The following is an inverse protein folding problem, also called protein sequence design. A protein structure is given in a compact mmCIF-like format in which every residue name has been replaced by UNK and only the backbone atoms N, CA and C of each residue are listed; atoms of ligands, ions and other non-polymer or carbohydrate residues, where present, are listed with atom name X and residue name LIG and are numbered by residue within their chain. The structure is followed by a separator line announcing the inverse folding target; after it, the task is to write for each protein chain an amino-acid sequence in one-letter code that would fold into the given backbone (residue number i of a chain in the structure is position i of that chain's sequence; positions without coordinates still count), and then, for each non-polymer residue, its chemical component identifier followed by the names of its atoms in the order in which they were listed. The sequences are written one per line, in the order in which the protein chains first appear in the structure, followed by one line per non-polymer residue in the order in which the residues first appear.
data_IF_292837386949
#
_entry.id   IF_292837386949
#
_cell.length_a   1.000
_cell.length_b   1.000
_cell.length_c   1.000
_cell.angle_alpha   90.00
_cell.angle_beta   90.00
_cell.angle_gamma   90.00
#
_symmetry.space_group_name_H-M   'P 1'
#
loop_
_entity.id
_entity.type
_entity.pdbx_description
1 polymer ?
#
# COMPACT_ATOMS: atom_id res chain seq x y z
N UNK A 1 17.80 7.95 -4.66
CA UNK A 1 17.44 9.51 -3.99
C UNK A 1 16.74 9.04 -2.73
N UNK A 2 16.47 10.14 -1.51
CA UNK A 2 16.12 10.22 -0.45
C UNK A 2 15.10 9.19 -0.06
N UNK A 3 14.01 9.53 -0.97
CA UNK A 3 12.59 9.00 -0.85
C UNK A 3 12.74 7.32 -1.25
N UNK A 4 13.29 7.26 -2.05
CA UNK A 4 13.72 5.54 -1.91
C UNK A 4 14.37 4.68 -0.62
N UNK A 5 15.86 5.67 -0.66
CA UNK A 5 16.14 5.26 0.79
C UNK A 5 15.09 5.42 2.23
N UNK A 6 14.64 5.86 2.04
CA UNK A 6 13.49 6.17 3.14
C UNK A 6 12.66 4.95 3.30
N UNK A 7 11.90 4.57 2.12
CA UNK A 7 10.58 3.38 1.81
C UNK A 7 9.96 4.15 1.50
N UNK A 8 8.79 3.33 1.51
CA UNK A 8 7.31 3.83 1.25
C UNK A 8 6.51 3.34 2.51
N UNK A 9 4.98 3.71 2.75
CA UNK A 9 4.71 3.47 4.10
C UNK A 9 2.74 3.18 3.06
N UNK A 10 1.82 2.80 3.75
CA UNK A 10 0.60 2.56 2.71
C UNK A 10 -0.22 2.15 4.27
N UNK A 11 -1.55 2.43 3.78
CA UNK A 11 -2.67 1.24 4.72
C UNK A 11 -3.86 1.09 4.15
N UNK A 12 -3.75 -0.55 4.64
CA UNK A 12 -5.38 -1.14 3.36
C UNK A 12 -4.78 -2.71 4.08
N UNK A 13 -5.71 -2.92 3.99
CA UNK A 13 -6.04 -4.49 4.24
C UNK A 13 -6.41 -5.32 2.83
N UNK A 14 -6.22 -4.64 1.85
CA UNK A 14 -6.81 -5.56 0.48
C UNK A 14 -5.71 -5.49 -0.42
N UNK A 15 -6.26 -5.09 -2.16
CA UNK A 15 -5.57 -5.15 -2.83
C UNK A 15 -3.96 -4.34 -3.11
N UNK A 16 -4.95 -2.92 -2.40
CA UNK A 16 -3.73 -1.63 -2.46
C UNK A 16 -2.47 -2.34 -1.67
N UNK A 17 -2.23 -2.88 -0.62
CA UNK A 17 -1.86 -3.10 0.40
C UNK A 17 -0.74 -4.25 -0.45
N UNK A 18 -1.31 -5.06 -1.07
CA UNK A 18 -0.57 -6.22 -1.51
C UNK A 18 0.70 -5.52 -3.15
N UNK A 19 -0.22 -4.54 -3.93
CA UNK A 19 0.23 -3.93 -4.79
C UNK A 19 1.50 -3.29 -4.53
N UNK A 20 1.39 -2.57 -3.44
CA UNK A 20 2.09 -1.68 -2.46
C UNK A 20 3.73 -2.63 -2.29
N UNK A 21 3.49 -3.89 -1.91
CA UNK A 21 4.10 -4.29 -1.41
C UNK A 21 5.39 -5.38 -2.69
N UNK A 22 4.39 -5.54 -3.65
CA UNK A 22 4.90 -6.31 -4.64
C UNK A 22 5.41 -5.27 -5.50
N UNK A 23 5.44 -4.41 -5.68
CA UNK A 23 5.72 -3.08 -6.74
C UNK A 23 7.11 -2.51 -5.91
N UNK A 24 6.82 -2.36 -4.43
CA UNK A 24 8.32 -2.14 -3.64
C UNK A 24 9.49 -2.86 -3.91
N UNK A 25 8.85 -4.55 -4.11
CA UNK A 25 9.78 -5.45 -3.75
C UNK A 25 10.67 -5.56 -5.17
N UNK A 26 9.66 -5.14 -6.41
CA UNK A 26 10.55 -5.37 -8.04
C UNK A 26 11.11 -3.76 -7.66
N UNK A 27 11.31 -2.98 -7.16
CA UNK A 27 12.30 -1.82 -6.95
C UNK A 27 13.00 -1.86 -6.30
N UNK A 28 13.44 -2.63 -5.11
CA UNK A 28 14.26 -2.80 -4.26
C UNK A 28 14.06 -2.07 -3.25
N UNK A 29 12.80 -1.23 -3.19
CA UNK A 29 12.46 -0.24 -2.07
C UNK A 29 11.69 -1.37 -0.94
N UNK A 30 12.02 -0.82 0.38
CA UNK A 30 11.20 -1.29 1.78
C UNK A 30 10.03 -0.64 1.77
N UNK A 31 9.02 -1.50 1.62
CA UNK A 31 7.47 -0.99 2.20
C UNK A 31 7.03 -1.57 3.27
N UNK A 32 6.16 -0.60 4.04
CA UNK A 32 6.05 -1.01 5.37
C UNK A 32 4.19 -0.62 5.49
N UNK A 33 3.12 -1.66 5.56
CA UNK A 33 1.95 -1.56 5.68
C UNK A 33 1.01 -1.51 6.85
N UNK A 34 0.30 -0.98 6.95
CA UNK A 34 -0.41 -1.25 8.35
C UNK A 34 -2.20 -1.65 8.09
N UNK A 35 -2.45 -2.53 8.71
CA UNK A 35 -3.60 -2.60 8.50
C UNK A 35 -4.66 -3.07 9.72
N UNK A 36 -5.53 -2.87 9.79
CA UNK A 36 -6.47 -3.12 11.13
C UNK A 36 -6.44 -4.59 11.96
N UNK A 37 -6.01 -4.44 13.08
CA UNK A 37 -5.97 -5.45 14.00
C UNK A 37 -6.42 -6.81 13.45
N UNK A 38 -7.94 -6.63 13.10
CA UNK A 38 -8.65 -7.60 12.46
C UNK A 38 -8.64 -8.05 11.40
N UNK A 39 -7.31 -7.59 10.26
CA UNK A 39 -7.55 -8.49 9.18
C UNK A 39 -7.11 -9.33 8.81
N UNK A 40 -7.58 -10.06 7.60
CA UNK A 40 -8.05 -11.27 7.57
C UNK A 40 -7.00 -11.91 7.82
N UNK A 41 -5.92 -12.84 7.99
CA UNK A 41 -4.64 -13.38 8.18
C UNK A 41 -4.47 -13.84 6.94
N UNK A 42 -5.52 -14.39 5.77
CA UNK A 42 -4.18 -14.74 4.39
C UNK A 42 -4.07 -13.58 3.40
N UNK A 43 -5.05 -12.63 3.71
CA UNK A 43 -4.45 -11.17 3.38
C UNK A 43 -2.79 -10.55 4.30
N UNK A 44 -3.24 -10.68 5.29
CA UNK A 44 -1.80 -10.32 6.07
C UNK A 44 -0.36 -11.16 5.34
N UNK A 45 -0.90 -12.54 5.71
CA UNK A 45 0.64 -13.14 5.06
C UNK A 45 0.57 -12.98 3.40
N UNK A 46 -0.22 -12.93 2.53
CA UNK A 46 -0.09 -12.55 1.33
C UNK A 46 0.96 -10.99 1.01
N UNK A 47 0.44 -10.19 1.83
CA UNK A 47 1.10 -9.24 1.95
C UNK A 47 2.62 -9.34 2.26
N UNK A 48 2.87 -10.43 3.27
CA UNK A 48 4.32 -10.41 3.98
C UNK A 48 4.90 -11.03 2.92
N UNK A 49 4.36 -11.95 1.94
CA UNK A 49 4.89 -12.80 1.20
C UNK A 49 5.60 -11.86 -0.17
N UNK A 50 4.90 -11.07 -0.38
CA UNK A 50 5.46 -9.93 -1.14
C UNK A 50 6.88 -9.27 -0.89
N UNK A 51 6.95 -9.13 0.52
CA UNK A 51 8.32 -8.76 0.84
C UNK A 51 8.15 -7.41 1.96
N UNK A 52 6.57 -7.32 1.94
CA UNK A 52 6.42 -5.69 3.19
C UNK A 52 6.39 -5.89 4.66
N UNK A 53 6.54 -5.06 5.16
CA UNK A 53 6.34 -5.33 6.92
C UNK A 53 4.93 -4.61 7.27
N UNK A 54 4.35 -5.93 7.59
CA UNK A 54 2.92 -5.55 8.61
C UNK A 54 2.78 -4.98 9.36
N UNK A 55 2.12 -4.20 9.95
CA UNK A 55 2.16 -3.58 11.29
C UNK A 55 1.02 -3.84 11.14
N UNK A 56 0.39 -4.26 12.49
CA UNK A 56 -1.26 -4.39 13.05
C UNK A 56 -1.72 -2.98 13.83
N UNK A 57 -2.68 -2.12 13.92
CA UNK A 57 -2.61 -1.10 14.65
C UNK A 57 -4.19 -0.66 14.22
N UNK A 58 -4.98 -0.34 14.92
CA UNK A 58 -6.28 0.31 14.96
C UNK A 58 -7.21 -0.74 14.93
N UNK A 59 -8.55 -0.50 15.03
CA UNK A 59 -10.31 -0.90 14.90
C UNK A 59 -10.57 -0.56 14.09
N UNK A 60 -10.45 0.28 13.10
CA UNK A 60 -11.00 0.55 11.70
C UNK A 60 -10.03 1.23 10.71
N UNK A 61 -10.23 1.45 9.68
CA UNK A 61 -9.14 1.78 8.55
C UNK A 61 -8.90 3.61 8.76
N UNK A 62 -9.75 4.28 9.54
CA UNK A 62 -9.05 5.37 9.81
C UNK A 62 -8.06 5.71 10.84
N UNK A 63 -8.30 5.07 11.73
CA UNK A 63 -7.04 4.85 12.92
C UNK A 63 -5.96 4.48 12.56
N UNK A 64 -6.35 3.19 11.18
CA UNK A 64 -4.80 2.60 10.55
C UNK A 64 -3.92 3.78 10.23
N UNK A 65 -4.98 4.42 9.12
CA UNK A 65 -4.42 5.40 8.09
C UNK A 65 -3.92 6.36 8.60
N UNK A 66 -4.12 6.92 10.21
CA UNK A 66 -3.16 7.64 10.97
C UNK A 66 -2.13 7.17 11.06
N UNK A 67 -2.03 6.23 11.94
CA UNK A 67 -1.00 5.40 12.20
C UNK A 67 0.07 5.86 10.86
N UNK A 68 -0.34 5.27 9.81
CA UNK A 68 0.78 4.93 8.49
C UNK A 68 0.64 6.76 8.57
N UNK A 69 0.45 7.59 8.29
CA UNK A 69 0.52 8.84 8.23
C UNK A 69 1.74 9.18 8.99
N UNK A 70 1.07 9.32 10.46
CA UNK A 70 2.03 9.44 12.01
C UNK A 70 3.50 8.82 11.22
N UNK A 71 3.51 7.32 11.01
CA UNK A 71 5.08 7.28 10.40
C UNK A 71 5.60 7.54 9.54
N UNK A 72 4.82 8.27 8.92
CA UNK A 72 5.15 8.63 7.27
C UNK A 72 5.87 9.94 7.83
N UNK A 73 5.45 10.71 8.56
CA UNK A 73 6.30 11.71 9.22
C UNK A 73 7.58 11.59 9.96
N UNK A 74 7.08 11.19 10.71
CA UNK A 74 8.42 10.44 11.61
C UNK A 74 9.35 9.82 11.32
N UNK A 75 9.68 9.05 10.15
CA UNK A 75 10.72 8.18 9.39
C UNK A 75 10.69 8.97 8.31
N UNK A 76 10.48 9.68 7.32
CA UNK A 76 10.60 10.18 6.11
C UNK A 76 10.02 9.26 5.22
N UNK A 77 9.57 8.21 5.21
CA UNK A 77 8.63 7.10 4.56
C UNK A 77 7.73 7.80 3.42
N UNK A 78 7.61 7.60 2.07
CA UNK A 78 6.36 8.19 1.22
C UNK A 78 5.25 7.31 1.68
N UNK A 79 4.29 8.23 1.74
CA UNK A 79 3.02 7.62 2.46
C UNK A 79 2.84 7.50 1.05
N UNK A 80 1.64 6.36 0.64
CA UNK A 80 0.75 6.15 -0.53
C UNK A 80 -0.28 6.02 -0.71
N UNK A 81 -0.90 6.80 -1.05
CA UNK A 81 -2.54 7.11 -0.59
C UNK A 81 -3.38 5.97 -1.58
N UNK A 82 -4.80 4.95 -0.62
CA UNK A 82 -5.49 4.12 -1.42
C UNK A 82 -5.98 4.92 -2.63
N UNK A 83 -6.10 6.02 -3.04
CA UNK A 83 -6.61 6.22 -4.01
C UNK A 83 -7.00 8.13 -4.51
N UNK A 84 -6.14 8.70 -3.56
CA UNK A 84 -5.89 10.13 -3.51
C UNK A 84 -5.15 10.33 -4.24
N UNK A 85 -4.61 9.55 -5.38
CA UNK A 85 -3.22 10.39 -6.34
C UNK A 85 -3.43 10.17 -7.60
N UNK A 86 -2.98 11.17 -8.33
CA UNK A 86 -3.04 11.04 -9.90
C UNK A 86 -2.01 9.61 -10.19
N UNK A 87 -1.24 9.19 -9.91
CA UNK A 87 -0.47 8.15 -10.05
C UNK A 87 -1.25 6.51 -9.83
N UNK A 88 -1.70 6.94 -8.35
CA UNK A 88 -2.96 5.73 -8.13
C UNK A 88 -4.12 5.51 -9.00
N UNK A 89 -4.48 6.92 -9.08
CA UNK A 89 -5.77 6.73 -9.97
C UNK A 89 -5.47 6.50 -11.30
N UNK A 90 -4.09 6.91 -11.92
CA UNK A 90 -3.69 6.57 -13.17
C UNK A 90 -3.66 4.51 -13.54
N UNK A 91 -2.70 4.19 -12.77
CA UNK A 91 -2.76 2.74 -12.11
C UNK A 91 -3.78 2.24 -12.36
N UNK A 92 -5.24 2.32 -11.58
CA UNK A 92 -6.33 1.80 -11.68
C UNK A 92 -7.18 1.57 -12.74
N UNK A 93 -6.87 2.99 -13.60
CA UNK A 93 -7.73 3.04 -14.43
C UNK A 93 -7.12 2.45 -15.82
N UNK A 94 -5.81 1.70 -15.92
CA UNK A 94 -5.52 0.46 -16.62
C UNK A 94 -6.79 -0.61 -17.01
N UNK A 95 -7.51 -0.68 -15.67
CA UNK A 95 -8.47 -1.78 -15.94
C UNK A 95 -9.72 -1.55 -16.54
N UNK A 96 -10.00 -0.25 -16.49
CA UNK A 96 -11.16 0.45 -17.49
C UNK A 96 -10.27 0.32 -19.02
N UNK A 97 -9.22 0.55 -19.12
CA UNK A 97 -8.52 0.64 -20.73
C UNK A 97 -8.83 -0.46 -21.46
N UNK A 98 -8.52 -1.40 -20.18
CA UNK A 98 -8.72 -3.05 -21.23
C UNK A 98 -9.68 -3.37 -21.31
N UNK A 99 -10.91 -3.48 -19.81
CA UNK A 99 -12.45 -3.56 -20.55
C UNK A 99 -12.55 -2.70 -21.64
N UNK A 100 -12.28 -1.47 -22.28
CA UNK A 100 -12.89 -1.11 -23.66
C UNK A 100 -12.18 -2.02 -24.78
N UNK A 101 -10.84 -2.29 -24.44
CA UNK A 101 -10.43 -3.21 -25.46
C UNK A 101 -11.36 -4.42 -25.91
N UNK A 102 -11.42 -5.05 -24.96
CA UNK A 102 -12.17 -6.60 -24.76
C UNK A 102 -13.64 -6.55 -24.88
N UNK A 103 -13.76 -5.81 -24.34
CA UNK A 103 -15.48 -5.68 -24.63
C UNK A 103 -15.94 -3.93 -25.15
N UNK A 104 -15.59 -4.16 -26.17
CA UNK A 104 -16.27 -2.35 -27.04
C UNK A 104 -17.55 -2.47 -27.29
#
# INVERSE_FOLDING_TARGET
PVERAAGVVAASAGNHAQGVALASSLLGVRSTVFMPVGAPLPKVAATQEYGAEVRLHGQVVDETLAAAQEYAERTGAVFIHPFDHPDIIAGQGTLGLEILEQCP
#
